data_IF_581933325458
#
_entry.id   IF_581933325458
#
_cell.length_a   1.000
_cell.length_b   1.000
_cell.length_c   1.000
_cell.angle_alpha   90.00
_cell.angle_beta   90.00
_cell.angle_gamma   90.00
#
_symmetry.space_group_name_H-M   'P 1'
#
loop_
_entity.id
_entity.type
_entity.pdbx_description
1 polymer ?
#
# COMPACT_ATOMS: atom_id res chain seq x y z
N UNK A 1 20.74 -7.05 -5.09
CA UNK A 1 20.16 -5.71 -5.48
C UNK A 1 19.04 -5.25 -5.06
N UNK A 2 19.69 -4.39 -3.98
CA UNK A 2 17.90 -3.77 -3.65
C UNK A 2 17.34 -3.00 -4.40
N UNK A 3 16.26 -2.62 -4.63
CA UNK A 3 15.44 -2.58 -5.17
C UNK A 3 15.20 -1.09 -4.36
N UNK A 4 15.70 0.43 -4.74
CA UNK A 4 15.93 1.30 -4.00
C UNK A 4 14.35 2.00 -4.88
N UNK A 5 13.41 2.02 -4.05
CA UNK A 5 11.89 2.39 -4.41
C UNK A 5 11.69 3.95 -4.11
N UNK A 6 12.42 4.77 -5.05
CA UNK A 6 12.10 6.06 -4.76
C UNK A 6 11.34 6.29 -4.52
N UNK A 7 10.09 6.34 -3.45
CA UNK A 7 8.84 7.19 -3.80
C UNK A 7 8.95 8.89 -3.15
N UNK A 8 8.03 9.59 -3.84
CA UNK A 8 8.05 10.76 -3.10
C UNK A 8 7.45 10.49 -1.89
N UNK A 9 7.81 9.83 -0.77
CA UNK A 9 6.56 9.76 0.49
C UNK A 9 6.72 10.86 1.12
N UNK A 10 5.62 10.88 1.71
CA UNK A 10 5.98 12.11 2.59
C UNK A 10 7.12 12.40 3.82
N UNK A 11 7.25 13.87 4.06
CA UNK A 11 8.42 13.13 5.42
C UNK A 11 8.35 12.72 6.67
N UNK A 12 8.58 11.18 7.20
CA UNK A 12 8.73 10.92 8.32
C UNK A 12 7.75 9.37 7.55
N UNK A 13 8.44 9.21 6.56
CA UNK A 13 7.75 7.81 5.98
C UNK A 13 8.64 6.65 5.73
N UNK A 14 9.06 5.65 6.53
CA UNK A 14 10.13 4.66 6.64
C UNK A 14 9.52 3.44 5.76
N UNK A 15 10.87 3.03 4.96
CA UNK A 15 10.21 1.81 4.28
C UNK A 15 11.35 0.85 3.98
N UNK A 16 11.21 -0.48 4.23
CA UNK A 16 11.44 -1.62 4.11
C UNK A 16 11.07 -2.27 3.46
N UNK A 17 12.57 -3.26 2.76
CA UNK A 17 12.17 -4.23 1.86
C UNK A 17 12.96 -5.62 2.33
N UNK A 18 12.22 -7.05 2.31
CA UNK A 18 13.33 -8.39 2.55
C UNK A 18 12.68 -9.30 1.58
N UNK A 19 13.47 -9.27 0.81
CA UNK A 19 13.16 -11.16 -0.58
C UNK A 19 12.82 -11.85 0.32
N UNK A 20 11.62 -12.81 -0.65
CA UNK A 20 11.25 -13.80 -0.11
C UNK A 20 12.34 -14.87 -0.68
N UNK A 21 12.34 -16.04 0.53
CA UNK A 21 13.15 -16.85 0.13
C UNK A 21 12.70 -17.93 -0.37
N UNK A 22 13.49 -19.57 -1.18
CA UNK A 22 12.66 -20.29 -1.37
C UNK A 22 12.14 -20.90 -0.53
N UNK A 23 11.03 -21.44 -0.77
CA UNK A 23 10.26 -22.07 -1.90
C UNK A 23 9.10 -21.12 -2.06
N UNK A 24 9.42 -19.71 -2.05
CA UNK A 24 8.67 -18.80 -2.11
C UNK A 24 6.93 -18.90 -1.70
N UNK A 25 7.02 -19.78 -1.05
CA UNK A 25 5.83 -19.55 -0.51
C UNK A 25 4.80 -19.23 0.46
N UNK A 26 3.62 -18.97 0.98
CA UNK A 26 3.04 -18.43 2.10
C UNK A 26 3.62 -17.84 3.86
N UNK A 27 3.98 -19.22 3.90
CA UNK A 27 4.83 -19.12 4.98
C UNK A 27 6.44 -18.29 5.09
N UNK A 28 7.14 -18.09 3.54
CA UNK A 28 8.16 -17.77 3.44
C UNK A 28 7.74 -16.17 2.97
N UNK A 29 6.88 -15.76 2.62
CA UNK A 29 5.81 -14.00 2.23
C UNK A 29 5.84 -13.80 3.72
N UNK A 30 5.35 -14.27 4.21
CA UNK A 30 4.46 -14.27 5.66
C UNK A 30 5.90 -13.77 6.78
N UNK A 31 7.19 -14.58 6.48
CA UNK A 31 8.42 -13.86 7.49
C UNK A 31 9.34 -12.90 6.43
N UNK A 32 9.11 -12.71 5.58
CA UNK A 32 9.66 -11.83 4.90
C UNK A 32 9.31 -10.45 5.13
N UNK A 33 7.85 -10.62 4.90
CA UNK A 33 6.75 -9.17 4.77
C UNK A 33 7.35 -9.06 6.60
N UNK A 34 7.53 -10.07 8.05
CA UNK A 34 7.62 -9.30 9.50
C UNK A 34 9.07 -8.93 9.53
N UNK A 35 10.20 -9.09 8.66
CA UNK A 35 11.45 -8.92 8.51
C UNK A 35 11.31 -7.37 8.51
N UNK A 36 10.99 -7.34 7.01
CA UNK A 36 10.73 -5.71 6.44
C UNK A 36 10.11 -5.05 7.15
N UNK A 37 8.89 -5.60 8.36
CA UNK A 37 8.54 -5.09 9.30
C UNK A 37 8.97 -4.44 10.68
N UNK A 38 10.27 -5.13 11.13
CA UNK A 38 10.90 -5.25 12.06
C UNK A 38 12.08 -3.85 11.12
N UNK A 39 12.70 -4.30 10.56
CA UNK A 39 13.58 -3.09 9.82
C UNK A 39 12.66 -1.61 9.57
N UNK A 40 11.12 -1.59 9.32
CA UNK A 40 10.99 -0.31 8.97
C UNK A 40 10.52 0.06 10.08
N UNK A 41 10.16 -0.20 11.48
CA UNK A 41 10.17 -0.08 13.20
C UNK A 41 11.45 0.21 13.01
N UNK A 42 12.68 -0.11 13.43
CA UNK A 42 14.04 -0.17 13.68
C UNK A 42 14.36 1.40 13.23
N UNK A 43 14.16 1.49 11.83
CA UNK A 43 14.54 2.90 11.38
C UNK A 43 13.38 4.19 11.84
N UNK A 44 12.00 3.24 11.98
CA UNK A 44 11.48 5.07 12.47
C UNK A 44 11.73 5.19 14.20
N UNK A 45 12.58 4.30 14.42
CA UNK A 45 13.22 4.87 15.78
C UNK A 45 12.09 3.82 17.42
N UNK A 46 11.28 2.44 16.51
CA UNK A 46 10.65 1.87 17.42
C UNK A 46 11.66 1.07 18.32
N UNK A 47 10.93 1.17 19.80
CA UNK A 47 11.76 0.03 20.71
C UNK A 47 11.29 -1.58 20.36
N UNK A 48 10.11 -1.77 19.75
CA UNK A 48 9.27 -3.17 19.91
C UNK A 48 9.19 -2.85 18.20
N UNK A 49 9.44 -4.40 17.39
CA UNK A 49 9.75 -4.54 16.50
C UNK A 49 9.20 -5.59 16.15
N UNK A 50 8.30 -5.96 17.11
CA UNK A 50 7.77 -7.14 16.33
C UNK A 50 6.23 -6.74 16.63
N UNK A 51 5.55 -7.46 14.69
CA UNK A 51 4.16 -7.31 14.57
C UNK A 51 3.67 -8.64 14.32
N UNK A 52 3.06 -9.04 15.12
CA UNK A 52 2.02 -10.23 15.23
C UNK A 52 0.88 -9.93 14.14
N UNK A 53 -0.04 -11.01 14.01
CA UNK A 53 -1.18 -10.86 13.46
C UNK A 53 -2.33 -11.26 14.01
N UNK A 54 -3.56 -10.42 13.60
CA UNK A 54 -4.58 -10.10 14.30
C UNK A 54 -5.40 -11.64 13.98
N UNK A 55 -6.32 -11.74 14.75
CA UNK A 55 -7.50 -12.72 14.32
C UNK A 55 -8.60 -12.10 13.41
N UNK A 56 -8.36 -11.11 12.64
CA UNK A 56 -8.36 -11.02 11.40
C UNK A 56 -7.47 -10.81 9.99
N UNK A 57 -6.25 -11.26 10.80
CA UNK A 57 -5.38 -11.49 9.46
C UNK A 57 -4.99 -10.76 9.44
N UNK A 58 -4.49 -9.14 9.83
CA UNK A 58 -3.83 -8.18 9.71
C UNK A 58 -2.89 -8.19 10.87
N UNK A 59 -1.81 -6.84 10.14
CA UNK A 59 -0.38 -7.09 10.97
C UNK A 59 -0.79 -5.82 11.86
N UNK A 60 -0.47 -6.20 13.18
CA UNK A 60 -0.87 -5.31 14.58
C UNK A 60 0.31 -4.67 14.81
N UNK A 61 0.80 -3.47 14.64
CA UNK A 61 1.95 -2.65 14.57
C UNK A 61 1.71 -2.29 15.96
N UNK A 62 3.10 -1.78 16.79
CA UNK A 62 3.42 -1.07 17.95
C UNK A 62 2.68 0.37 17.52
N UNK A 63 1.76 0.47 19.42
CA UNK A 63 1.45 1.59 19.39
C UNK A 63 2.13 3.29 19.00
N UNK A 64 1.39 4.15 18.35
CA UNK A 64 2.36 5.27 18.01
C UNK A 64 2.79 5.16 16.41
N UNK A 65 2.98 3.75 15.68
CA UNK A 65 3.12 3.59 14.65
C UNK A 65 1.99 2.72 13.77
N UNK A 66 1.78 3.03 12.85
CA UNK A 66 0.86 2.77 11.72
C UNK A 66 1.64 2.07 10.46
N UNK A 67 1.27 1.23 10.24
CA UNK A 67 1.99 0.53 9.41
C UNK A 67 1.10 -0.60 8.63
N UNK A 68 2.08 -0.83 7.19
CA UNK A 68 1.14 -1.91 6.17
C UNK A 68 2.31 -2.72 5.90
N UNK A 69 2.07 -3.76 5.57
CA UNK A 69 2.51 -5.22 4.94
C UNK A 69 2.46 -5.44 3.60
N UNK A 70 3.00 -5.39 2.45
CA UNK A 70 2.69 -6.32 1.01
C UNK A 70 3.90 -7.15 0.80
N UNK A 71 3.47 -8.13 -0.34
CA UNK A 71 4.18 -9.13 -0.74
C UNK A 71 3.74 -9.67 -2.01
N UNK A 72 4.84 -9.66 -2.91
CA UNK A 72 4.80 -10.68 -3.77
C UNK A 72 5.27 -12.23 -3.63
N UNK A 73 5.84 -12.80 -4.56
CA UNK A 73 6.44 -13.86 -4.88
C UNK A 73 7.71 -14.03 -4.26
N UNK A 74 8.40 -12.85 -4.15
CA UNK A 74 9.89 -12.79 -4.67
C UNK A 74 9.74 -11.47 -3.59
N UNK A 75 9.15 -10.54 -3.29
CA UNK A 75 9.62 -9.09 -2.06
C UNK A 75 8.25 -8.97 -1.25
N UNK A 76 8.98 -8.92 -0.39
CA UNK A 76 7.71 -8.34 1.01
C UNK A 76 8.66 -6.50 0.75
N UNK A 77 7.58 -5.84 1.60
CA UNK A 77 7.68 -4.46 1.37
C UNK A 77 6.60 -4.26 3.01
N UNK A 78 7.67 -3.39 3.99
CA UNK A 78 6.72 -2.72 4.61
C UNK A 78 7.23 -0.84 4.55
N UNK A 79 5.65 -0.54 5.43
CA UNK A 79 5.88 1.07 5.69
C UNK A 79 5.50 0.99 6.82
N UNK A 80 5.78 1.79 7.25
CA UNK A 80 5.73 2.27 8.68
C UNK A 80 5.79 4.22 9.17
N UNK A 81 4.86 4.76 9.67
CA UNK A 81 4.70 6.16 9.99
C UNK A 81 4.59 6.84 10.98
N UNK A 82 5.23 6.67 11.69
CA UNK A 82 5.18 7.48 13.27
C UNK A 82 4.11 8.51 13.28
N UNK A 83 3.66 8.46 14.21
CA UNK A 83 1.91 9.30 14.34
C UNK A 83 0.43 9.18 13.21
N UNK A 84 0.77 8.38 12.20
CA UNK A 84 -0.34 8.70 11.10
C UNK A 84 -1.56 7.73 12.17
N UNK A 85 -2.33 7.96 11.75
CA UNK A 85 -3.44 7.25 11.96
C UNK A 85 -3.56 5.96 11.35
N UNK A 86 -3.61 5.34 10.31
CA UNK A 86 -3.39 4.62 9.10
C UNK A 86 -2.54 4.32 8.02
N UNK A 87 -1.98 3.61 7.55
CA UNK A 87 -1.46 3.23 6.57
C UNK A 87 -1.25 1.76 5.54
N UNK A 88 -1.16 2.14 3.98
CA UNK A 88 -1.63 0.99 3.02
C UNK A 88 -0.46 1.11 2.35
N UNK A 89 -0.16 -0.48 2.28
CA UNK A 89 1.21 -0.27 1.38
C UNK A 89 0.61 -1.75 0.39
N UNK A 90 0.91 -1.05 -0.72
CA UNK A 90 0.53 -2.48 -1.68
C UNK A 90 1.70 -2.50 -2.98
N UNK A 91 2.78 -3.81 -3.61
CA UNK A 91 3.40 -4.13 -4.41
C UNK A 91 2.71 -5.07 -5.23
N UNK A 92 2.95 -4.75 -7.04
CA UNK A 92 2.19 -5.63 -7.53
C UNK A 92 3.12 -5.91 -8.63
N UNK A 93 3.37 -7.01 -8.89
CA UNK A 93 4.24 -7.74 -10.11
C UNK A 93 3.42 -8.30 -11.48
N UNK A 94 2.12 -8.96 -11.10
CA UNK A 94 1.03 -9.61 -11.99
C UNK A 94 1.20 -8.16 -13.32
N UNK A 95 0.65 -8.66 -14.48
CA UNK A 95 -0.24 -8.18 -15.50
C UNK A 95 -1.35 -8.12 -15.10
N UNK A 96 -2.17 -6.51 -15.13
CA UNK A 96 -3.30 -6.65 -14.77
C UNK A 96 -3.71 -6.45 -16.57
N UNK A 97 -4.29 -7.69 -16.83
CA UNK A 97 -5.24 -7.58 -18.37
C UNK A 97 -6.54 -6.79 -18.17
N UNK A 98 -6.49 -6.52 -19.38
CA UNK A 98 -7.75 -5.65 -19.58
C UNK A 98 -9.04 -6.12 -19.26
N UNK A 99 -9.08 -7.30 -19.05
CA UNK A 99 -10.46 -7.70 -18.41
C UNK A 99 -10.27 -7.51 -16.86
N UNK A 100 -9.60 -7.58 -15.82
CA UNK A 100 -8.93 -7.38 -14.69
C UNK A 100 -9.56 -6.08 -14.53
N UNK A 101 -8.36 -4.98 -15.68
CA UNK A 101 -8.75 -3.73 -15.51
C UNK A 101 -10.18 -3.32 -15.09
N UNK A 102 -11.04 -4.22 -16.52
CA UNK A 102 -12.64 -3.67 -16.85
C UNK A 102 -13.27 -3.77 -15.30
N UNK A 103 -13.08 -4.57 -14.71
CA UNK A 103 -13.80 -5.35 -13.59
C UNK A 103 -13.14 -4.55 -12.30
N UNK A 104 -11.88 -3.86 -12.14
CA UNK A 104 -11.33 -3.18 -11.39
C UNK A 104 -11.86 -1.80 -11.14
N UNK A 105 -11.29 -1.66 -12.01
CA UNK A 105 -11.04 0.23 -12.70
C UNK A 105 -12.88 0.54 -13.24
N UNK A 106 -13.50 1.78 -12.35
CA UNK A 106 -14.42 2.11 -13.36
C UNK A 106 -13.92 3.14 -14.54
N UNK A 107 -14.80 2.58 -15.09
CA UNK A 107 -15.14 3.72 -16.65
C UNK A 107 -14.02 5.08 -16.57
N UNK A 108 -14.58 5.71 -15.52
CA UNK A 108 -14.22 7.25 -15.42
C UNK A 108 -12.70 7.00 -15.59
N UNK A 109 -11.83 5.75 -14.40
CA UNK A 109 -11.22 6.22 -14.07
C UNK A 109 -10.08 5.74 -15.46
N UNK A 110 -10.95 4.20 -16.08
CA UNK A 110 -9.67 3.89 -17.30
C UNK A 110 -9.96 5.03 -18.39
N UNK A 111 -11.06 6.08 -18.67
CA UNK A 111 -10.97 6.98 -19.57
C UNK A 111 -10.17 8.16 -18.72
N UNK A 112 -10.28 8.13 -17.58
CA UNK A 112 -8.91 9.72 -17.41
C UNK A 112 -7.67 9.14 -17.18
N UNK A 113 -7.08 8.25 -15.95
CA UNK A 113 -5.96 7.84 -15.25
C UNK A 113 -5.00 6.88 -16.61
N UNK A 114 -5.86 6.58 -17.16
CA UNK A 114 -4.99 5.36 -18.29
C UNK A 114 -4.59 5.83 -19.78
N UNK A 115 -3.61 5.66 -20.34
CA UNK A 115 -3.33 6.24 -21.60
C UNK A 115 -4.42 6.10 -22.22
N UNK A 116 -4.57 6.77 -23.61
CA UNK A 116 -3.71 8.36 -23.73
C UNK A 116 -3.32 9.57 -23.15
N UNK A 117 -4.72 9.24 -22.26
CA UNK A 117 -5.37 10.46 -21.40
C UNK A 117 -4.56 10.97 -20.12
N UNK A 118 -4.80 9.67 -19.60
CA UNK A 118 -3.62 9.47 -18.25
C UNK A 118 -2.79 9.18 -18.38
N UNK A 119 -1.55 9.10 -17.39
CA UNK A 119 0.05 8.63 -16.90
C UNK A 119 0.12 7.23 -16.51
N UNK A 120 -0.69 7.01 -15.67
CA UNK A 120 -0.72 5.46 -14.66
C UNK A 120 -0.99 4.66 -15.86
N UNK A 121 -0.58 3.11 -15.25
CA UNK A 121 -0.69 1.99 -16.01
C UNK A 121 -1.95 1.19 -15.08
N UNK A 122 -2.20 0.22 -15.99
CA UNK A 122 -3.32 -0.32 -14.90
C UNK A 122 -2.82 -1.12 -13.52
N UNK A 123 -2.06 -1.77 -13.84
CA UNK A 123 -0.80 -2.12 -12.22
C UNK A 123 -0.73 -1.38 -11.28
N UNK A 124 -0.39 0.36 -12.16
CA UNK A 124 -0.04 1.13 -10.83
C UNK A 124 -1.75 1.58 -10.23
N UNK A 125 -2.78 1.23 -10.86
CA UNK A 125 -4.21 1.48 -10.06
C UNK A 125 -4.94 0.57 -9.60
N UNK A 126 -4.36 -0.94 -9.73
CA UNK A 126 -4.61 -1.51 -9.33
C UNK A 126 -3.97 -1.37 -7.15
N UNK A 127 -2.34 -1.42 -7.54
CA UNK A 127 -2.15 -1.28 -6.62
C UNK A 127 -2.52 -0.09 -5.61
N UNK A 128 -2.91 1.16 -6.44
CA UNK A 128 -2.96 2.28 -5.38
C UNK A 128 -4.47 1.78 -4.64
N UNK A 129 -5.84 1.07 -5.53
CA UNK A 129 -6.59 0.66 -4.81
C UNK A 129 -6.34 -0.29 -3.67
N UNK A 130 -5.45 -1.23 -3.97
CA UNK A 130 -5.33 -2.23 -2.78
C UNK A 130 -5.06 -1.32 -1.55
N UNK A 131 -3.79 -0.56 -2.05
CA UNK A 131 -2.86 0.23 -0.87
C UNK A 131 -4.40 1.33 -0.13
N UNK A 132 -4.98 2.04 -1.23
CA UNK A 132 -5.94 2.55 -0.23
C UNK A 132 -6.98 1.68 0.83
N UNK A 133 -7.46 0.90 -0.11
CA UNK A 133 -8.40 -0.51 0.94
C UNK A 133 -7.59 -0.84 2.21
N UNK A 134 -6.31 -1.02 2.11
CA UNK A 134 -5.43 -1.44 3.71
C UNK A 134 -5.96 0.20 4.57
N UNK A 135 -5.47 0.99 4.03
CA UNK A 135 -5.27 1.75 4.95
C UNK A 135 -6.88 2.33 5.11
N UNK A 136 -7.88 2.14 4.24
CA UNK A 136 -9.08 2.85 4.67
C UNK A 136 -10.00 1.95 5.83
N UNK A 137 -9.08 0.35 5.67
CA UNK A 137 -9.72 -1.05 6.30
C UNK A 137 -9.17 -0.62 7.73
N UNK A 138 -8.14 -0.66 7.91
CA UNK A 138 -7.40 -0.05 8.93
C UNK A 138 -8.63 0.25 9.98
N UNK A 139 -9.36 1.30 9.77
CA UNK A 139 -10.03 2.12 10.21
C UNK A 139 -11.02 1.48 11.17
N UNK A 140 -11.17 0.26 10.57
CA UNK A 140 -12.79 -0.67 11.07
C UNK A 140 -14.02 0.13 10.12
N UNK A 141 -13.83 0.17 8.94
CA UNK A 141 -15.13 0.50 7.85
C UNK A 141 -16.08 -0.72 8.13
N UNK A 142 -16.80 -0.22 8.72
CA UNK A 142 -18.12 -1.45 8.29
C UNK A 142 -18.57 -2.70 7.28
N UNK A 143 -18.91 -3.68 7.20
CA UNK A 143 -19.73 -4.17 6.10
C UNK A 143 -18.78 -4.20 4.74
N UNK A 144 -18.77 -5.45 4.47
CA UNK A 144 -18.30 -5.99 3.10
C UNK A 144 -17.32 -4.87 2.29
N UNK A 145 -16.58 -4.06 2.68
CA UNK A 145 -16.00 -3.49 2.23
C UNK A 145 -14.93 -4.07 0.84
N UNK A 146 -15.05 -3.49 -0.46
CA UNK A 146 -14.70 -4.08 -1.82
C UNK A 146 -13.90 -2.81 -2.21
N UNK A 147 -12.52 -3.29 -2.68
CA UNK A 147 -11.52 -2.39 -2.90
C UNK A 147 -11.95 -1.96 -4.53
N UNK A 148 -12.45 -2.57 -5.40
CA UNK A 148 -12.70 -2.64 -6.47
C UNK A 148 -13.57 -0.79 -5.97
N UNK A 149 -14.57 -0.79 -5.40
CA UNK A 149 -15.47 0.51 -5.10
C UNK A 149 -14.68 1.43 -4.80
N UNK A 150 -13.59 1.51 -4.02
CA UNK A 150 -12.76 2.66 -4.25
C UNK A 150 -12.55 3.05 -5.36
N UNK A 151 -12.79 4.99 -5.32
CA UNK A 151 -12.62 5.85 -6.46
C UNK A 151 -11.41 6.10 -6.38
N UNK A 152 -10.43 6.42 -6.93
CA UNK A 152 -9.51 7.00 -7.94
C UNK A 152 -9.56 8.92 -8.75
N UNK A 153 -8.84 9.89 -7.94
CA UNK A 153 -8.88 10.66 -8.85
C UNK A 153 -7.40 11.25 -8.61
N UNK A 154 -7.20 11.81 -10.13
CA UNK A 154 -5.88 12.68 -9.48
C UNK A 154 -5.85 14.08 -8.74
N UNK A 155 -4.77 13.66 -8.19
CA UNK A 155 -4.11 15.49 -7.86
C UNK A 155 -2.93 15.85 -8.25
N UNK A 156 -2.30 16.36 -7.66
CA UNK A 156 -0.74 17.24 -8.48
C UNK A 156 0.02 16.55 -8.29
N UNK A 157 0.35 15.53 -7.37
CA UNK A 157 1.54 14.60 -6.96
C UNK A 157 1.08 13.31 -6.78
N UNK A 158 -0.14 12.90 -6.36
CA UNK A 158 -0.58 11.78 -5.78
C UNK A 158 -2.25 11.59 -6.59
N UNK A 159 -2.67 10.25 -6.04
CA UNK A 159 -3.83 9.92 -6.39
C UNK A 159 -4.67 10.36 -4.92
N UNK A 160 -5.64 10.44 -5.44
CA UNK A 160 -6.98 10.81 -4.06
C UNK A 160 -7.57 9.15 -4.34
N UNK A 161 -7.83 8.58 -3.30
CA UNK A 161 -8.40 7.36 -3.34
C UNK A 161 -9.69 7.36 -2.42
N UNK A 162 -10.98 7.73 -2.98
CA UNK A 162 -12.33 7.71 -2.12
C UNK A 162 -13.07 6.51 -1.50
N UNK A 163 -13.73 6.53 -0.55
CA UNK A 163 -14.81 5.79 -0.26
C UNK A 163 -16.07 5.94 0.59
N UNK A 164 -16.96 6.16 0.26
CA UNK A 164 -17.95 6.23 1.22
C UNK A 164 -17.67 7.72 2.29
N UNK A 165 -17.03 8.70 1.49
CA UNK A 165 -17.19 10.34 2.12
C UNK A 165 -15.65 10.41 2.82
N UNK A 166 -14.95 9.03 2.60
CA UNK A 166 -13.52 8.90 3.49
C UNK A 166 -12.69 9.41 2.25
N UNK A 167 -11.65 9.65 1.98
CA UNK A 167 -10.38 10.16 1.32
C UNK A 167 -8.72 9.79 1.66
N UNK A 168 -8.16 9.33 1.21
CA UNK A 168 -6.89 9.07 1.44
C UNK A 168 -5.92 9.72 -0.01
N UNK A 169 -4.82 10.11 0.42
CA UNK A 169 -4.06 10.25 -0.49
C UNK A 169 -3.33 9.29 -1.09
N UNK A 170 -2.71 8.60 -2.35
CA UNK A 170 -1.89 7.63 -2.63
C UNK A 170 -0.88 8.07 -3.50
N UNK A 171 -0.05 7.80 -3.14
CA UNK A 171 1.83 7.72 -3.69
C UNK A 171 1.96 6.36 -4.75
N UNK A 172 2.51 6.66 -6.11
CA UNK A 172 2.37 5.40 -7.27
C UNK A 172 3.45 4.99 -7.53
N UNK A 173 4.58 4.20 -7.45
CA UNK A 173 6.06 4.07 -8.82
C UNK A 173 5.71 2.96 -9.21
N UNK A 174 6.18 2.82 -10.55
CA UNK A 174 6.35 1.65 -11.50
C UNK A 174 7.81 1.76 -12.41
N UNK A 175 8.21 0.60 -11.80
CA UNK A 175 9.33 0.24 -12.55
C UNK A 175 9.31 -1.15 -13.22
N UNK A 176 9.65 -1.81 -14.55
CA UNK A 176 9.47 -2.46 -15.48
C UNK A 176 8.68 -3.80 -15.24
N UNK A 177 9.10 -4.57 -14.11
CA UNK A 177 8.56 -5.20 -13.77
C UNK A 177 7.77 -5.37 -12.26
N UNK A 178 7.54 -3.94 -11.31
CA UNK A 178 6.46 -4.13 -10.31
C UNK A 178 5.85 -2.70 -10.09
N UNK A 179 4.95 -2.27 -9.64
CA UNK A 179 4.62 -1.04 -8.88
C UNK A 179 4.69 -1.03 -7.70
N UNK A 180 4.24 0.05 -7.26
CA UNK A 180 4.47 0.63 -5.77
C UNK A 180 3.33 1.07 -5.47
N UNK A 181 2.88 0.77 -4.37
CA UNK A 181 1.75 2.31 -3.68
C UNK A 181 1.69 2.17 -2.65
N UNK A 182 1.73 3.55 -1.99
CA UNK A 182 1.67 3.53 -0.32
C UNK A 182 0.26 4.79 -0.26
N UNK A 183 -0.84 4.79 0.89
CA UNK A 183 -1.49 5.42 1.17
C UNK A 183 -1.35 5.72 2.52
N UNK A 184 -1.49 6.90 2.63
CA UNK A 184 -0.94 7.69 4.36
C UNK A 184 -2.10 8.23 4.50
N UNK A 185 -2.72 8.05 5.69
CA UNK A 185 -3.99 8.84 6.41
C UNK A 185 -3.00 9.27 7.84
N UNK A 186 -3.18 11.09 7.65
CA UNK A 186 -2.85 11.83 8.99
C UNK A 186 -3.88 12.20 9.57
N UNK A 187 -3.80 12.26 10.81
CA UNK A 187 -4.67 12.95 11.07
C UNK A 187 -4.73 14.45 10.79
N UNK A 188 -6.04 15.08 10.72
CA UNK A 188 -6.56 16.10 10.46
C UNK A 188 -6.49 17.39 11.81
N UNK A 189 -6.22 17.27 13.12
CA UNK A 189 -6.02 17.92 13.97
C UNK A 189 -4.59 18.52 13.55
N UNK A 190 -4.82 19.80 13.01
CA UNK A 190 -3.89 21.01 13.42
C UNK A 190 -3.87 21.05 15.10
N UNK A 191 -2.68 21.32 15.75
CA UNK A 191 -2.60 22.01 17.02
C UNK A 191 -3.52 23.69 16.81
#
# INVERSE_FOLDING_TARGET
MALEIPVPVAAGTWIAQHPVGPPHGPRQQFAAGRRAAAAALAAAGSAERTVPREPDGRPRFPAGFAGSISHTGRLAVAVVVPGAEAVGVDIESAVITPRVAAFVLREQERSRLLPPRGRYGARELFAAKEAAFKAMNSLGTPGGFLFWRIGLDQSDDALIASYRGESVPVWVRSETDLSFAVAIRRSTNRP
#
